data_IF_636951432098
#
_entry.id   IF_636951432098
#
_cell.length_a   1.000
_cell.length_b   1.000
_cell.length_c   1.000
_cell.angle_alpha   90.00
_cell.angle_beta   90.00
_cell.angle_gamma   90.00
#
_symmetry.space_group_name_H-M   'P 1'
#
loop_
_entity.id
_entity.type
_entity.pdbx_description
1 polymer ?
#
# COMPACT_ATOMS: atom_id res chain seq x y z
N UNK A 1 25.48 12.61 -0.21
CA UNK A 1 24.83 12.87 -1.29
C UNK A 1 24.64 14.24 -2.08
N UNK A 2 25.53 14.24 -2.82
CA UNK A 2 26.14 15.53 -3.67
C UNK A 2 25.46 16.20 -4.79
N UNK A 3 23.76 16.25 -4.11
CA UNK A 3 23.23 16.96 -5.60
C UNK A 3 23.16 18.54 -4.72
N UNK A 4 22.87 19.56 -5.46
CA UNK A 4 22.03 21.12 -5.23
C UNK A 4 20.64 20.79 -4.97
N UNK A 5 20.59 19.68 -4.82
CA UNK A 5 19.29 20.14 -4.29
C UNK A 5 18.69 18.81 -3.04
N UNK A 6 20.21 18.99 -2.46
CA UNK A 6 20.06 18.02 -0.93
C UNK A 6 19.23 18.32 0.01
N UNK A 7 18.85 19.29 0.44
CA UNK A 7 17.65 19.79 1.31
C UNK A 7 16.24 19.34 0.98
N UNK A 8 16.04 19.52 -0.01
CA UNK A 8 14.77 19.01 -0.87
C UNK A 8 14.52 17.13 -0.46
N UNK A 9 15.65 16.49 -0.67
CA UNK A 9 15.95 15.34 -0.91
C UNK A 9 15.82 14.70 0.77
N UNK A 10 16.40 15.77 1.44
CA UNK A 10 16.47 15.11 3.28
C UNK A 10 15.11 15.11 3.85
N UNK A 11 14.00 16.35 3.04
CA UNK A 11 13.06 16.65 3.61
C UNK A 11 12.19 15.65 3.00
N UNK A 12 12.26 15.08 2.23
CA UNK A 12 11.72 13.93 1.16
C UNK A 12 11.68 12.59 2.08
N UNK A 13 12.75 12.29 2.35
CA UNK A 13 13.32 11.52 3.47
C UNK A 13 12.79 11.38 4.86
N UNK A 14 13.16 12.39 5.22
CA UNK A 14 12.17 12.17 6.55
C UNK A 14 10.89 12.47 6.78
N UNK A 15 9.63 12.95 5.78
CA UNK A 15 8.74 12.65 5.71
C UNK A 15 8.49 11.16 4.81
N UNK A 16 9.16 10.27 4.50
CA UNK A 16 8.84 9.43 4.04
C UNK A 16 9.20 8.30 5.29
N UNK A 17 10.04 8.81 6.42
CA UNK A 17 10.13 8.09 7.43
C UNK A 17 8.93 8.18 8.60
N UNK A 18 8.81 9.64 8.52
CA UNK A 18 7.48 9.80 9.72
C UNK A 18 6.65 9.35 8.87
N UNK A 19 5.85 8.70 7.78
CA UNK A 19 4.73 8.11 7.27
C UNK A 19 4.96 6.76 7.76
N UNK A 20 6.11 6.01 7.65
CA UNK A 20 6.77 4.47 8.01
C UNK A 20 6.61 4.56 9.67
N UNK A 21 6.90 5.47 10.05
CA UNK A 21 6.60 5.50 11.95
C UNK A 21 4.89 5.65 12.08
N UNK A 22 4.45 6.47 11.83
CA UNK A 22 3.23 6.76 11.61
C UNK A 22 2.21 5.50 12.00
N UNK A 23 2.29 4.71 10.68
CA UNK A 23 1.45 3.33 10.43
C UNK A 23 2.26 2.20 11.20
N UNK A 24 3.45 2.28 11.89
CA UNK A 24 4.06 1.57 12.41
C UNK A 24 4.61 0.23 12.03
N UNK A 25 5.03 0.52 10.57
CA UNK A 25 5.10 -0.33 9.49
C UNK A 25 6.28 -1.97 10.19
N UNK A 26 7.16 -1.08 10.63
CA UNK A 26 8.18 -2.38 11.29
C UNK A 26 8.47 -2.01 12.67
N UNK A 27 8.79 -2.91 13.37
CA UNK A 27 9.95 -2.81 14.62
C UNK A 27 11.43 -3.45 14.32
N UNK A 28 12.07 -2.93 15.17
CA UNK A 28 13.53 -2.70 15.05
C UNK A 28 13.66 -4.59 16.12
N UNK A 29 15.07 -5.24 15.23
CA UNK A 29 15.39 -6.13 16.19
C UNK A 29 16.58 -6.70 16.24
N UNK A 30 17.36 -7.17 16.83
CA UNK A 30 18.96 -7.76 16.88
C UNK A 30 18.71 -8.59 15.37
N UNK A 31 19.72 -8.66 14.99
CA UNK A 31 20.17 -9.71 14.29
C UNK A 31 20.46 -10.90 14.36
N UNK A 32 20.94 -11.58 15.91
CA UNK A 32 20.48 -12.52 16.25
C UNK A 32 19.23 -13.15 16.72
N UNK A 33 18.50 -12.43 16.95
CA UNK A 33 16.79 -12.75 17.20
C UNK A 33 16.54 -13.05 15.51
N UNK A 34 17.14 -12.63 14.76
CA UNK A 34 15.96 -13.35 13.37
C UNK A 34 16.80 -14.97 13.34
N UNK A 35 15.43 -15.65 12.90
CA UNK A 35 15.37 -17.01 12.63
C UNK A 35 16.75 -17.57 11.44
N UNK A 36 17.24 -18.40 11.87
CA UNK A 36 18.84 -18.69 11.08
C UNK A 36 18.10 -19.24 9.78
N UNK A 37 16.50 -19.49 9.20
CA UNK A 37 16.67 -19.58 7.87
C UNK A 37 15.91 -18.69 6.97
N UNK A 38 15.48 -17.62 7.95
CA UNK A 38 14.85 -16.62 7.36
C UNK A 38 15.95 -15.43 6.46
N UNK A 39 15.55 -15.30 4.70
CA UNK A 39 15.91 -14.01 4.53
C UNK A 39 16.33 -12.70 4.87
N UNK A 40 17.18 -11.94 5.28
CA UNK A 40 16.97 -10.15 5.38
C UNK A 40 16.91 -9.69 4.15
N UNK A 41 15.65 -8.91 3.84
CA UNK A 41 15.97 -8.20 2.14
C UNK A 41 16.92 -6.99 2.46
N UNK A 42 17.28 -6.32 1.70
CA UNK A 42 17.94 -4.88 1.37
C UNK A 42 16.68 -4.00 1.37
N UNK A 43 17.00 -2.43 2.19
CA UNK A 43 16.09 -1.60 1.54
C UNK A 43 16.96 -0.26 0.94
N UNK A 44 15.90 0.15 0.04
CA UNK A 44 16.27 1.18 -1.11
C UNK A 44 15.47 2.38 -1.10
N UNK A 45 16.04 3.57 -1.10
CA UNK A 45 15.25 4.91 -1.45
C UNK A 45 15.03 5.07 -2.70
N UNK A 46 13.75 5.08 -3.16
CA UNK A 46 13.27 5.63 -5.01
C UNK A 46 12.93 6.90 -4.47
N UNK A 47 13.75 7.32 -5.51
CA UNK A 47 13.42 9.46 -5.73
C UNK A 47 12.96 9.40 -6.83
N UNK A 48 11.95 10.84 -6.94
CA UNK A 48 10.38 11.00 -7.92
C UNK A 48 10.52 12.52 -7.62
N UNK A 49 10.78 13.50 -8.46
CA UNK A 49 10.40 14.76 -8.69
C UNK A 49 8.77 14.35 -9.55
N UNK A 50 7.95 14.99 -8.77
CA UNK A 50 6.70 15.27 -9.41
C UNK A 50 6.69 16.35 -10.49
N UNK A 51 5.35 15.94 -11.38
CA UNK A 51 5.45 16.99 -12.17
C UNK A 51 4.96 18.67 -11.77
N UNK A 52 4.54 18.93 -9.97
CA UNK A 52 4.20 19.71 -9.01
C UNK A 52 5.20 20.21 -8.60
N UNK A 53 6.75 19.94 -9.07
CA UNK A 53 8.05 20.13 -8.98
C UNK A 53 8.15 19.34 -6.61
N UNK A 54 7.36 19.10 -6.28
CA UNK A 54 7.22 18.19 -5.47
C UNK A 54 8.17 16.94 -5.26
N UNK A 55 9.04 16.98 -4.23
CA UNK A 55 10.32 15.86 -3.90
C UNK A 55 9.57 14.96 -3.33
N UNK A 56 9.63 13.61 -3.71
CA UNK A 56 8.95 12.94 -3.44
C UNK A 56 10.16 11.52 -2.94
N UNK A 57 10.75 10.68 -1.78
CA UNK A 57 11.01 9.43 -1.42
C UNK A 57 10.29 8.38 -1.27
N UNK A 58 10.49 7.59 -1.44
CA UNK A 58 9.96 6.17 -0.65
C UNK A 58 10.84 4.98 -0.60
N UNK A 59 11.01 4.54 0.87
CA UNK A 59 11.80 3.36 1.46
C UNK A 59 11.01 2.27 0.75
N UNK A 60 11.69 1.71 -0.56
CA UNK A 60 11.62 0.23 -0.85
C UNK A 60 12.27 -1.35 -0.70
N UNK A 61 11.22 -2.26 -0.20
CA UNK A 61 12.10 -2.91 0.10
C UNK A 61 12.56 -3.92 -1.23
N UNK A 62 13.79 -5.07 -0.73
CA UNK A 62 14.71 -5.78 -1.94
C UNK A 62 13.47 -6.99 -3.04
N UNK A 63 12.29 -6.39 -3.22
CA UNK A 63 11.47 -7.60 -3.16
C UNK A 63 11.33 -8.47 -4.44
N UNK A 64 12.05 -7.84 -5.22
CA UNK A 64 13.34 -8.72 -6.39
C UNK A 64 13.56 -9.78 -6.30
N UNK A 65 14.11 -9.73 -4.82
CA UNK A 65 15.13 -11.08 -4.70
C UNK A 65 14.17 -12.40 -3.64
N UNK A 66 13.17 -11.75 -3.59
CA UNK A 66 12.00 -12.79 -3.21
C UNK A 66 11.70 -13.89 -3.88
N UNK A 67 11.17 -15.18 -3.73
CA UNK A 67 10.80 -16.15 -4.13
C UNK A 67 9.16 -16.88 -3.89
N UNK A 68 8.70 -16.98 -4.95
CA UNK A 68 7.52 -18.10 -4.95
C UNK A 68 7.45 -18.92 -4.14
N UNK A 69 6.50 -19.48 -3.52
CA UNK A 69 6.48 -20.43 -2.34
C UNK A 69 7.62 -20.25 -1.41
N UNK A 70 8.69 -19.63 -1.15
CA UNK A 70 9.32 -19.49 0.06
C UNK A 70 8.87 -18.33 0.61
N UNK A 71 9.22 -16.96 -0.08
CA UNK A 71 8.64 -15.10 0.26
C UNK A 71 7.26 -14.83 0.32
N UNK A 72 6.57 -15.81 -0.48
CA UNK A 72 5.19 -15.05 -1.04
C UNK A 72 4.05 -16.51 -1.39
N UNK A 73 2.87 -16.10 -1.07
CA UNK A 73 1.76 -17.18 -1.88
C UNK A 73 1.55 -17.05 -3.09
N UNK A 74 0.93 -15.82 -3.21
CA UNK A 74 0.76 -14.88 -4.48
C UNK A 74 0.94 -13.64 -4.20
N UNK A 75 1.64 -13.05 -5.37
CA UNK A 75 1.96 -11.84 -5.93
C UNK A 75 1.00 -11.02 -6.36
N UNK A 76 0.10 -11.22 -7.48
CA UNK A 76 -0.66 -10.94 -8.06
C UNK A 76 -1.92 -10.18 -7.52
N UNK A 77 -2.30 -9.15 -7.42
CA UNK A 77 -3.93 -8.47 -7.07
C UNK A 77 -5.13 -8.17 -8.12
N UNK A 78 -5.98 -8.29 -8.31
CA UNK A 78 -6.72 -8.46 -9.02
C UNK A 78 -6.57 -6.71 -9.89
N UNK A 79 -6.61 -5.94 -10.83
CA UNK A 79 -6.61 -4.72 -11.34
C UNK A 79 -7.95 -4.92 -11.92
N UNK A 80 -8.86 -3.42 -11.92
CA UNK A 80 -10.68 -3.48 -12.12
C UNK A 80 -10.14 -3.18 -13.80
N UNK A 81 -10.47 -4.33 -14.29
CA UNK A 81 -10.83 -3.88 -15.49
C UNK A 81 -11.93 -2.93 -16.15
N UNK A 82 -11.12 -2.24 -17.39
CA UNK A 82 -11.56 -1.02 -18.08
C UNK A 82 -13.05 -0.99 -18.52
N UNK A 83 -13.66 -2.08 -18.65
CA UNK A 83 -14.77 -2.21 -18.86
C UNK A 83 -15.93 -2.02 -18.02
N UNK A 84 -15.59 -2.35 -16.62
CA UNK A 84 -16.08 -2.17 -15.64
C UNK A 84 -15.70 -0.72 -14.66
N UNK A 85 -15.12 0.12 -15.36
CA UNK A 85 -14.91 1.02 -15.28
C UNK A 85 -15.96 2.26 -16.29
N UNK A 86 -15.42 1.83 -17.55
CA UNK A 86 -16.92 2.42 -18.29
C UNK A 86 -17.92 2.09 -18.08
N UNK A 87 -18.52 0.93 -17.49
CA UNK A 87 -19.89 0.62 -16.82
C UNK A 87 -20.27 1.37 -15.47
N UNK A 88 -19.35 1.63 -14.99
CA UNK A 88 -19.68 2.49 -14.12
C UNK A 88 -19.98 3.88 -14.46
N UNK A 89 -19.59 4.96 -15.04
CA UNK A 89 -19.77 5.41 -15.84
C UNK A 89 -21.11 5.88 -16.65
N UNK A 90 -21.37 4.86 -16.91
CA UNK A 90 -22.41 4.76 -18.18
C UNK A 90 -23.49 4.56 -17.17
N UNK A 91 -23.34 3.65 -16.16
CA UNK A 91 -24.42 3.91 -15.09
C UNK A 91 -24.71 5.07 -14.76
N UNK A 92 -23.72 6.03 -14.30
CA UNK A 92 -23.66 6.89 -13.38
C UNK A 92 -24.23 8.13 -14.40
N UNK A 93 -23.83 8.30 -15.61
CA UNK A 93 -24.29 8.92 -16.99
C UNK A 93 -25.96 8.79 -16.79
N UNK A 94 -26.68 7.34 -17.05
CA UNK A 94 -27.78 7.19 -17.02
C UNK A 94 -28.86 7.65 -16.11
N UNK A 95 -28.13 7.65 -14.78
CA UNK A 95 -29.04 7.88 -13.76
C UNK A 95 -28.84 9.20 -13.23
N UNK A 96 -28.04 10.15 -13.53
CA UNK A 96 -27.16 11.38 -13.56
C UNK A 96 -26.94 11.41 -12.35
N UNK A 97 -25.76 10.34 -12.10
CA UNK A 97 -25.46 10.28 -10.75
C UNK A 97 -23.76 11.00 -10.99
N UNK A 98 -23.20 11.71 -9.37
CA UNK A 98 -21.74 12.25 -10.03
C UNK A 98 -20.96 11.02 -9.51
N UNK A 99 -19.80 11.56 -9.96
CA UNK A 99 -18.45 10.11 -10.03
C UNK A 99 -17.31 11.11 -9.00
N UNK A 100 -17.03 10.45 -8.14
CA UNK A 100 -15.90 10.62 -7.16
C UNK A 100 -14.46 9.81 -7.20
N UNK A 101 -13.53 10.49 -7.31
CA UNK A 101 -12.24 9.58 -7.16
C UNK A 101 -11.61 10.20 -5.72
N UNK A 102 -11.05 8.84 -5.19
CA UNK A 102 -10.65 9.28 -3.83
C UNK A 102 -9.14 8.39 -4.01
N UNK A 103 -7.98 9.20 -3.78
CA UNK A 103 -6.78 8.53 -3.65
C UNK A 103 -6.26 7.68 -2.25
N UNK A 104 -5.92 6.62 -2.00
CA UNK A 104 -5.79 5.88 -0.67
C UNK A 104 -4.32 6.31 -0.48
N UNK A 105 -4.25 7.01 0.52
CA UNK A 105 -3.20 7.95 1.17
C UNK A 105 -2.38 6.38 1.82
N UNK A 106 -0.82 6.32 1.00
CA UNK A 106 0.05 5.21 1.86
C UNK A 106 -0.84 3.76 1.69
N UNK A 107 -1.85 3.36 0.50
CA UNK A 107 -2.41 2.23 0.67
C UNK A 107 -1.78 0.72 1.11
N UNK A 108 -0.34 0.83 0.35
CA UNK A 108 0.60 -0.75 0.67
C UNK A 108 0.61 -0.39 2.17
N UNK A 109 1.11 0.58 2.83
CA UNK A 109 1.35 0.62 4.34
C UNK A 109 0.51 0.55 5.11
N UNK A 110 -0.81 0.06 4.79
CA UNK A 110 -2.35 0.04 5.79
C UNK A 110 -2.88 -2.13 5.83
N UNK A 111 -1.77 -2.71 4.95
CA UNK A 111 -1.81 -4.57 4.76
C UNK A 111 -1.06 -4.40 5.73
N UNK A 112 -1.06 -5.99 6.55
CA UNK A 112 0.01 -6.28 7.06
C UNK A 112 0.12 -7.08 6.37
N UNK A 113 1.67 -7.61 6.84
CA UNK A 113 2.22 -9.18 6.54
C UNK A 113 1.86 -10.04 6.60
N UNK A 114 1.57 -11.42 5.36
CA UNK A 114 1.27 -12.72 5.69
C UNK A 114 2.02 -13.59 6.29
N UNK A 115 3.20 -13.25 6.53
CA UNK A 115 4.59 -13.75 7.21
C UNK A 115 5.79 -12.71 7.44
N UNK A 116 6.45 -13.46 8.06
CA UNK A 116 7.44 -12.93 9.10
C UNK A 116 8.81 -12.73 7.55
N UNK A 117 8.80 -11.27 8.01
CA UNK A 117 9.47 -10.42 6.40
C UNK A 117 10.86 -9.55 7.77
N UNK A 118 11.54 -9.59 7.12
CA UNK A 118 13.01 -9.14 7.93
C UNK A 118 13.67 -7.33 7.02
N UNK A 119 14.29 -6.61 6.80
CA UNK A 119 14.62 -5.83 6.02
C UNK A 119 15.99 -5.09 6.93
N UNK A 120 16.82 -4.97 5.86
CA UNK A 120 17.93 -4.05 6.25
C UNK A 120 17.53 -2.26 6.29
N UNK A 121 17.92 -1.50 8.06
CA UNK A 121 17.40 -0.17 7.80
C UNK A 121 17.90 0.60 6.61
N UNK A 122 17.12 1.79 6.34
CA UNK A 122 17.57 2.73 5.35
C UNK A 122 18.65 3.00 5.04
N UNK A 123 19.41 2.77 3.72
CA UNK A 123 20.67 3.39 3.62
C UNK A 123 21.21 4.43 4.49
N UNK A 124 22.06 4.64 5.55
CA UNK A 124 22.63 5.70 6.42
C UNK A 124 22.00 5.51 7.67
N UNK A 125 20.97 4.78 7.94
CA UNK A 125 20.55 4.81 9.37
C UNK A 125 20.46 3.28 9.80
N UNK A 126 21.54 2.84 9.28
CA UNK A 126 22.70 1.49 10.23
C UNK A 126 22.75 1.90 11.35
N UNK A 127 22.25 1.29 12.13
CA UNK A 127 22.02 0.58 13.89
C UNK A 127 22.81 0.24 14.52
N UNK A 128 23.37 0.02 15.38
CA UNK A 128 23.65 -0.84 16.25
C UNK A 128 23.30 -0.90 18.15
N UNK A 129 22.95 -2.17 18.63
CA UNK A 129 22.27 -2.32 20.05
C UNK A 129 23.53 -1.33 20.61
N UNK A 130 22.68 -0.89 21.38
CA UNK A 130 24.20 0.07 22.34
C UNK A 130 24.48 -0.66 23.37
N UNK A 131 23.61 -2.09 24.08
CA UNK A 131 24.48 -3.35 24.95
C UNK A 131 25.40 -4.18 24.12
N UNK A 132 24.48 -4.71 23.12
CA UNK A 132 25.43 -6.03 22.71
C UNK A 132 26.42 -5.06 21.53
N UNK A 133 26.13 -4.28 20.87
CA UNK A 133 27.44 -4.10 19.97
C UNK A 133 26.60 -4.68 18.14
N UNK A 134 25.07 -5.30 18.07
CA UNK A 134 24.76 -6.10 17.14
C UNK A 134 24.40 -5.45 16.47
N UNK A 135 24.17 -5.56 14.89
CA UNK A 135 23.38 -4.97 14.29
C UNK A 135 22.04 -4.67 14.02
N UNK A 136 20.87 -3.60 13.88
CA UNK A 136 19.74 -4.12 14.08
C UNK A 136 19.21 -3.94 12.47
N UNK A 137 18.30 -4.61 12.72
CA UNK A 137 17.42 -4.82 11.30
C UNK A 137 15.46 -4.36 11.78
N UNK A 138 14.93 -4.43 10.84
CA UNK A 138 13.68 -4.26 10.85
C UNK A 138 12.73 -5.23 10.60
N UNK A 139 12.03 -5.96 11.39
CA UNK A 139 11.03 -7.17 11.19
C UNK A 139 9.39 -5.91 10.81
N UNK A 140 8.98 -6.28 9.63
CA UNK A 140 7.57 -5.68 9.33
C UNK A 140 6.87 -6.07 9.98
N UNK A 141 5.82 -5.30 10.45
CA UNK A 141 4.49 -5.68 10.28
C UNK A 141 3.39 -5.36 9.30
N UNK A 142 4.11 -4.08 8.38
CA UNK A 142 2.75 -3.63 7.16
C UNK A 142 3.82 -4.21 6.43
N UNK A 143 2.94 -4.22 4.94
CA UNK A 143 3.53 -4.50 4.04
C UNK A 143 4.11 -2.93 3.06
N UNK A 144 5.43 -3.43 2.64
CA UNK A 144 6.53 -2.39 2.75
C UNK A 144 6.65 -1.94 0.66
N UNK A 145 6.72 -0.58 0.43
CA UNK A 145 7.01 -0.96 -1.12
C UNK A 145 7.47 -1.53 -1.47
N UNK A 146 7.60 -2.70 -3.05
CA UNK A 146 8.52 -2.97 -3.56
C UNK A 146 8.80 -4.69 -2.82
N UNK A 147 7.25 -5.17 -2.07
CA UNK A 147 7.50 -6.68 -1.44
C UNK A 147 6.87 -7.41 -3.12
N UNK A 148 7.17 -8.15 -3.66
CA UNK A 148 5.91 -8.53 -4.49
C UNK A 148 5.19 -8.55 -3.75
N UNK A 149 4.61 -9.39 -2.86
CA UNK A 149 2.90 -9.44 -2.21
C UNK A 149 2.39 -7.87 -2.25
N UNK A 150 3.16 -7.12 -2.08
CA UNK A 150 2.45 -6.01 -1.50
C UNK A 150 1.49 -5.23 -1.94
N UNK A 151 0.52 -5.51 -3.87
CA UNK A 151 -0.63 -5.22 -4.27
C UNK A 151 -1.17 -5.78 -3.98
N UNK A 152 -1.45 -7.60 -3.64
CA UNK A 152 -2.19 -8.75 -2.96
C UNK A 152 -2.25 -8.09 -1.76
N UNK A 153 -1.67 -8.05 -0.98
CA UNK A 153 -1.85 -7.51 0.56
C UNK A 153 -2.69 -6.72 0.95
N UNK A 154 -3.01 -5.48 0.25
CA UNK A 154 -3.28 -4.51 -0.32
C UNK A 154 -4.73 -4.73 -0.84
N UNK A 155 -5.05 -5.36 -1.71
CA UNK A 155 -6.51 -5.85 -1.92
C UNK A 155 -7.29 -6.55 -0.82
N UNK A 156 -6.36 -7.63 0.02
CA UNK A 156 -7.04 -8.26 1.09
C UNK A 156 -7.64 -7.44 2.19
N UNK A 157 -7.07 -6.51 2.45
CA UNK A 157 -6.50 -5.61 3.29
C UNK A 157 -8.08 -4.18 3.34
N UNK A 158 -8.09 -3.64 1.93
CA UNK A 158 -8.98 -3.09 1.44
C UNK A 158 -10.99 -3.78 1.15
N UNK A 159 -10.75 -4.94 1.31
CA UNK A 159 -11.72 -6.14 0.78
C UNK A 159 -12.34 -6.43 2.08
N UNK A 160 -11.29 -6.51 3.14
CA UNK A 160 -11.99 -7.12 4.32
C UNK A 160 -12.65 -5.83 5.14
N UNK A 161 -11.98 -4.70 4.60
CA UNK A 161 -12.86 -3.49 5.56
C UNK A 161 -13.88 -2.86 4.79
N UNK A 162 -14.36 -3.18 3.19
CA UNK A 162 -15.22 -2.98 2.73
C UNK A 162 -16.72 -4.43 3.24
N UNK A 163 -16.00 -5.22 3.38
CA UNK A 163 -17.28 -6.02 3.62
C UNK A 163 -17.55 -5.89 5.51
N UNK A 164 -16.64 -5.71 6.02
CA UNK A 164 -17.05 -4.85 7.26
C UNK A 164 -18.12 -3.83 6.93
N UNK A 165 -17.92 -2.61 6.06
CA UNK A 165 -19.09 -2.13 6.23
C UNK A 165 -19.78 -2.04 5.15
N UNK A 166 -20.28 -3.44 5.10
CA UNK A 166 -21.52 -3.96 4.16
C UNK A 166 -21.66 -3.77 3.05
N UNK A 167 -20.31 -3.35 2.07
CA UNK A 167 -19.96 -3.48 0.66
C UNK A 167 -20.00 -5.04 0.22
N UNK A 168 -20.71 -5.29 -0.81
CA UNK A 168 -20.71 -6.77 -1.26
C UNK A 168 -19.69 -6.47 -2.69
N UNK A 169 -18.55 -7.38 -2.74
CA UNK A 169 -17.83 -7.66 -3.75
C UNK A 169 -18.63 -8.18 -4.98
N UNK A 170 -18.10 -7.86 -6.63
CA UNK A 170 -18.90 -8.19 -7.42
C UNK A 170 -18.07 -9.89 -8.01
N UNK A 171 -18.95 -10.68 -8.47
CA UNK A 171 -18.32 -11.79 -8.81
C UNK A 171 -17.41 -11.38 -9.94
N UNK A 172 -18.39 -10.52 -10.86
CA UNK A 172 -17.38 -10.45 -12.46
C UNK A 172 -16.42 -9.49 -12.52
N UNK A 173 -16.10 -9.12 -11.45
CA UNK A 173 -14.75 -8.03 -11.04
C UNK A 173 -14.38 -8.06 -9.92
N UNK A 174 -13.81 -8.77 -9.36
CA UNK A 174 -13.08 -8.28 -7.86
C UNK A 174 -12.54 -7.18 -6.83
N UNK A 175 -12.02 -5.61 -7.83
CA UNK A 175 -12.06 -4.60 -7.44
C UNK A 175 -13.36 -3.67 -7.75
N UNK A 176 -14.73 -4.36 -7.79
CA UNK A 176 -16.19 -3.76 -8.06
C UNK A 176 -16.88 -4.25 -6.92
N UNK A 177 -17.29 -3.22 -6.40
CA UNK A 177 -18.02 -3.32 -5.08
C UNK A 177 -19.62 -3.05 -5.19
N UNK A 178 -20.40 -3.06 -4.64
CA UNK A 178 -22.24 -2.81 -4.37
C UNK A 178 -22.61 -2.34 -2.85
N UNK A 179 -22.55 -1.23 -2.91
CA UNK A 179 -23.66 -1.44 -1.70
C UNK A 179 -25.60 -0.76 -2.15
N UNK A 180 -26.23 -1.79 -1.12
CA UNK A 180 -27.29 -1.35 -1.40
C UNK A 180 -28.05 -0.94 -0.16
N UNK A 181 -28.64 0.56 0.11
CA UNK A 181 -29.76 1.05 1.06
C UNK A 181 -30.88 1.15 0.82
N UNK A 182 -31.97 0.69 1.10
CA UNK A 182 -33.21 0.43 0.61
C UNK A 182 -33.37 0.31 -1.41
N UNK A 183 -33.73 1.34 -1.77
CA UNK A 183 -34.07 1.30 -3.32
C UNK A 183 -32.45 1.64 -3.73
N UNK A 184 -31.66 2.53 -3.10
CA UNK A 184 -30.12 3.35 -3.37
C UNK A 184 -29.21 2.24 -3.97
N UNK A 185 -28.75 2.35 -5.13
CA UNK A 185 -27.03 1.61 -5.52
C UNK A 185 -26.55 2.38 -5.06
N UNK A 186 -25.47 2.14 -4.61
CA UNK A 186 -23.88 2.75 -4.56
C UNK A 186 -22.70 1.65 -5.30
N UNK A 187 -22.08 2.16 -6.26
CA UNK A 187 -20.81 1.11 -7.01
C UNK A 187 -19.70 1.64 -6.39
N UNK A 188 -18.48 1.32 -6.13
CA UNK A 188 -17.00 1.29 -6.21
C UNK A 188 -16.76 0.57 -6.59
N UNK A 189 -15.31 1.00 -7.57
CA UNK A 189 -14.30 0.72 -8.32
C UNK A 189 -13.00 0.83 -8.00
N UNK A 190 -11.93 -0.26 -7.86
CA UNK A 190 -11.04 0.28 -6.91
C UNK A 190 -9.57 -0.32 -7.86
N UNK A 191 -8.80 0.79 -8.49
CA UNK A 191 -7.71 0.64 -9.23
C UNK A 191 -6.19 1.03 -8.46
N UNK A 192 -5.83 -0.36 -7.72
CA UNK A 192 -4.69 -0.23 -6.73
C UNK A 192 -5.27 0.88 -5.78
N UNK A 193 -4.34 1.94 -6.01
CA UNK A 193 -4.84 3.18 -4.96
C UNK A 193 -5.38 3.95 -4.98
N UNK A 194 -6.42 4.03 -6.56
CA UNK A 194 -6.92 4.87 -6.82
C UNK A 194 -8.75 4.04 -6.36
N UNK A 195 -9.73 5.01 -5.79
CA UNK A 195 -11.33 4.25 -5.68
C UNK A 195 -11.88 5.13 -6.95
N UNK A 196 -12.24 4.94 -7.41
CA UNK A 196 -14.31 5.71 -8.04
C UNK A 196 -15.55 5.31 -7.30
N UNK A 197 -15.80 6.07 -7.30
CA UNK A 197 -17.58 5.98 -6.20
C UNK A 197 -18.38 6.61 -7.04
N UNK A 198 -19.55 6.08 -7.24
CA UNK A 198 -20.68 6.95 -7.85
C UNK A 198 -22.31 6.23 -6.87
N UNK A 199 -23.24 6.52 -7.02
CA UNK A 199 -24.69 6.14 -6.47
C UNK A 199 -25.32 7.08 -6.35
N UNK A 200 -26.98 6.96 -6.13
CA UNK A 200 -27.76 7.74 -5.65
C UNK A 200 -27.92 7.93 -4.43
N UNK A 201 -27.05 7.70 -3.27
CA UNK A 201 -26.90 7.97 -2.18
C UNK A 201 -25.93 8.91 -1.37
N UNK A 202 -26.02 10.29 -1.89
CA UNK A 202 -25.24 11.05 -1.54
C UNK A 202 -24.21 11.08 -0.04
N UNK A 203 -24.82 10.71 1.21
CA UNK A 203 -24.38 10.56 2.14
C UNK A 203 -23.08 9.21 2.01
N UNK A 204 -23.58 8.14 1.10
CA UNK A 204 -22.75 6.97 1.03
C UNK A 204 -21.49 7.55 0.49
N UNK A 205 -21.75 8.43 -0.82
CA UNK A 205 -20.52 8.58 -1.82
C UNK A 205 -19.77 9.87 -1.25
N UNK A 206 -20.42 10.53 -0.40
CA UNK A 206 -19.41 11.61 0.31
C UNK A 206 -18.86 11.96 1.52
N UNK A 207 -19.11 10.46 2.26
CA UNK A 207 -18.44 10.69 3.77
C UNK A 207 -16.91 10.16 3.40
#
# INVERSE_FOLDING_TARGET
MNSPQREQWKSAIDTEMGNLAEHKVSKKVRISLVPKDVDIFDTRFVFKIKVDSRFKARLVAGGHRQRAGRHFGRNYAPVTRLGSIRMLFAIACEHGWEVYQLDVVAAFLNAYTDRDVYVRPAPGDEERDPTTGEMMVYKLEKSLYGLSQSPSLWNDAINDRLIIFGWQRTHSDPCVYIFVSGDELTILAIYVDDILITGGNKEIVCK
#
